data_IF_321627267848
#
_entry.id   IF_321627267848
#
_cell.length_a   1.000
_cell.length_b   1.000
_cell.length_c   1.000
_cell.angle_alpha   90.00
_cell.angle_beta   90.00
_cell.angle_gamma   90.00
#
_symmetry.space_group_name_H-M   'P 1'
#
loop_
_entity.id
_entity.type
_entity.pdbx_description
1 polymer ?
#
# COMPACT_ATOMS: atom_id res chain seq x y z
N UNK A 1 3.50 64.09 12.24
CA UNK A 1 4.42 62.96 12.73
C UNK A 1 3.83 61.27 11.98
N UNK A 2 4.92 61.40 11.02
CA UNK A 2 5.01 60.88 10.03
C UNK A 2 5.87 59.68 10.03
N UNK A 3 5.05 58.58 10.61
CA UNK A 3 6.06 56.89 10.41
C UNK A 3 6.82 56.83 9.17
N UNK A 4 8.02 56.52 9.46
CA UNK A 4 9.14 56.01 8.02
C UNK A 4 8.56 54.64 7.51
N UNK A 5 8.30 55.51 5.81
CA UNK A 5 7.88 54.22 5.22
C UNK A 5 8.67 52.95 5.13
N UNK A 6 9.90 53.21 5.48
CA UNK A 6 10.59 52.22 5.71
C UNK A 6 10.55 50.85 6.86
N UNK A 7 9.75 51.52 7.84
CA UNK A 7 9.20 50.54 8.91
C UNK A 7 8.20 49.86 8.42
N UNK A 8 7.05 50.20 7.94
CA UNK A 8 5.97 49.73 6.95
C UNK A 8 6.46 48.88 6.39
N UNK A 9 7.21 48.99 5.26
CA UNK A 9 7.59 48.08 3.89
C UNK A 9 8.39 47.19 5.00
N UNK A 10 9.25 47.17 6.13
CA UNK A 10 10.20 46.13 6.58
C UNK A 10 8.89 44.95 7.02
N UNK A 11 8.01 45.48 7.74
CA UNK A 11 6.81 44.79 8.60
C UNK A 11 5.98 43.91 7.24
N UNK A 12 5.74 44.91 6.23
CA UNK A 12 5.00 44.09 5.10
C UNK A 12 5.68 42.77 4.06
N UNK A 13 6.85 42.99 4.44
CA UNK A 13 8.12 41.86 4.12
C UNK A 13 8.32 40.80 4.96
N UNK A 14 7.99 40.94 6.28
CA UNK A 14 7.80 39.81 7.04
C UNK A 14 6.67 38.97 7.60
N UNK A 15 5.67 39.69 7.36
CA UNK A 15 4.49 39.02 7.26
C UNK A 15 4.06 37.72 5.79
N UNK A 16 4.65 38.74 4.92
CA UNK A 16 5.00 38.04 3.59
C UNK A 16 5.61 36.42 3.66
N UNK A 17 6.72 36.56 4.42
CA UNK A 17 7.42 35.57 4.48
C UNK A 17 7.44 34.86 5.13
N UNK A 18 6.49 34.94 6.53
CA UNK A 18 5.67 33.70 7.05
C UNK A 18 4.64 33.33 5.85
N UNK A 19 3.79 33.94 5.43
CA UNK A 19 2.60 33.05 4.81
C UNK A 19 3.19 32.47 4.15
N UNK A 20 4.51 32.62 3.32
CA UNK A 20 5.04 31.53 2.88
C UNK A 20 5.89 29.88 3.10
N UNK A 21 5.68 29.92 4.59
CA UNK A 21 6.33 29.42 5.17
C UNK A 21 5.55 28.34 5.39
N UNK A 22 4.03 28.76 5.48
CA UNK A 22 3.06 28.00 6.22
C UNK A 22 2.40 26.94 4.74
N UNK A 23 2.73 26.73 3.43
CA UNK A 23 2.14 26.72 2.33
C UNK A 23 3.05 25.18 1.86
N UNK A 24 4.12 24.91 3.05
CA UNK A 24 4.96 24.06 2.44
C UNK A 24 4.98 22.69 2.85
N UNK A 25 3.98 22.88 4.42
CA UNK A 25 3.44 21.30 5.20
C UNK A 25 2.15 20.71 4.37
N UNK A 26 1.44 21.26 3.44
CA UNK A 26 0.92 20.65 2.87
C UNK A 26 1.44 19.48 1.78
N UNK A 27 2.11 18.57 1.65
CA UNK A 27 2.45 17.02 0.87
C UNK A 27 1.42 16.48 1.53
N UNK A 28 0.44 16.62 0.32
CA UNK A 28 -0.46 15.56 0.31
C UNK A 28 0.62 14.06 0.40
N UNK A 29 0.54 13.37 1.39
CA UNK A 29 1.09 11.64 1.65
C UNK A 29 0.39 11.34 0.43
N UNK A 30 1.59 10.63 -0.75
CA UNK A 30 1.23 9.86 -1.07
C UNK A 30 -0.07 8.40 -1.06
N UNK A 31 -0.68 8.36 -1.52
CA UNK A 31 -1.96 7.31 -1.23
C UNK A 31 -1.11 5.99 -0.91
N UNK A 32 -1.24 5.02 0.21
CA UNK A 32 -1.37 3.95 0.49
C UNK A 32 -1.64 2.65 -0.96
N UNK A 33 -0.85 2.26 -1.03
CA UNK A 33 -1.77 1.32 -2.65
C UNK A 33 -1.39 -0.11 -1.89
N UNK A 34 -2.92 -1.26 -1.28
CA UNK A 34 -2.63 -2.23 -1.51
C UNK A 34 -3.24 -3.28 -2.65
N UNK A 35 -2.35 -3.91 -3.01
CA UNK A 35 -2.34 -4.82 -3.88
C UNK A 35 -2.92 -6.02 -3.53
N UNK A 36 -3.75 -6.71 -4.34
CA UNK A 36 -4.60 -8.37 -4.28
C UNK A 36 -4.16 -8.57 -5.30
N UNK A 37 -3.78 -10.02 -5.26
CA UNK A 37 -3.19 -10.70 -6.93
C UNK A 37 -4.26 -11.96 -6.47
N UNK A 38 -5.75 -11.55 -6.72
CA UNK A 38 -6.64 -12.47 -7.04
C UNK A 38 -7.61 -11.24 -7.39
N UNK A 39 -8.85 -11.96 -8.25
CA UNK A 39 -9.85 -11.01 -8.50
C UNK A 39 -10.57 -10.52 -7.39
N UNK A 40 -11.33 -9.16 -7.75
CA UNK A 40 -11.91 -8.29 -6.70
C UNK A 40 -13.15 -9.51 -6.38
N UNK A 41 -13.93 -9.19 -5.41
CA UNK A 41 -14.74 -10.10 -4.76
C UNK A 41 -14.36 -10.85 -3.71
N UNK A 42 -13.12 -11.54 -4.29
CA UNK A 42 -12.37 -12.47 -2.99
C UNK A 42 -12.22 -12.47 -1.95
N UNK A 43 -12.14 -13.52 -1.13
CA UNK A 43 -11.37 -13.16 0.62
C UNK A 43 -10.58 -12.22 0.74
N UNK A 44 -9.48 -12.20 -0.19
CA UNK A 44 -7.96 -11.61 -0.47
C UNK A 44 -8.75 -10.09 -0.41
N UNK A 45 -9.73 -9.96 -1.56
CA UNK A 45 -10.06 -8.77 -2.01
C UNK A 45 -10.90 -7.84 -0.65
N UNK A 46 -12.01 -8.67 -0.04
CA UNK A 46 -12.46 -8.33 0.87
C UNK A 46 -12.00 -7.76 2.09
N UNK A 47 -11.35 -8.72 2.62
CA UNK A 47 -10.36 -8.45 3.66
C UNK A 47 -9.46 -6.91 3.30
N UNK A 48 -8.48 -6.89 2.39
CA UNK A 48 -7.67 -5.42 1.92
C UNK A 48 -9.00 -4.01 1.98
N UNK A 49 -9.99 -4.37 1.41
CA UNK A 49 -11.14 -3.44 1.78
C UNK A 49 -11.29 -3.10 3.07
N UNK A 50 -11.70 -3.81 3.79
CA UNK A 50 -11.85 -3.51 5.28
C UNK A 50 -10.45 -3.18 5.97
N UNK A 51 -9.48 -3.86 5.94
CA UNK A 51 -7.82 -3.00 5.94
C UNK A 51 -8.40 -1.86 5.69
N UNK A 52 -7.82 -1.32 4.24
CA UNK A 52 -8.01 -0.18 4.02
C UNK A 52 -9.22 0.75 4.62
N UNK A 53 -10.35 0.53 4.41
CA UNK A 53 -11.48 1.03 5.82
C UNK A 53 -10.91 1.62 7.06
N UNK A 54 -10.40 0.82 8.09
CA UNK A 54 -9.89 0.46 9.08
C UNK A 54 -9.23 1.35 9.84
N UNK A 55 -7.98 1.52 8.54
CA UNK A 55 -6.72 2.43 8.82
C UNK A 55 -6.64 3.51 8.07
N UNK A 56 -8.01 4.27 7.07
CA UNK A 56 -7.95 5.13 6.46
C UNK A 56 -7.86 6.16 7.76
N UNK A 57 -7.89 6.69 8.90
CA UNK A 57 -7.92 7.76 9.44
C UNK A 57 -6.55 7.69 9.62
N UNK A 58 -5.48 6.97 9.62
CA UNK A 58 -3.83 7.34 10.40
C UNK A 58 -3.44 7.56 8.36
N UNK A 59 -3.69 6.77 7.46
CA UNK A 59 -2.56 7.15 6.41
C UNK A 59 -3.54 7.81 5.32
N UNK A 60 -4.70 7.98 5.51
CA UNK A 60 -5.50 8.90 4.48
C UNK A 60 -6.29 8.03 3.70
N UNK A 61 -5.72 8.90 1.99
CA UNK A 61 -6.01 8.17 1.12
C UNK A 61 -5.35 6.41 0.74
N UNK A 62 -6.09 5.44 1.01
CA UNK A 62 -5.67 4.19 0.76
C UNK A 62 -6.43 3.91 -0.90
N UNK A 63 -5.77 3.25 -1.53
CA UNK A 63 -6.29 2.74 -3.00
C UNK A 63 -6.01 1.23 -2.90
N UNK A 64 -7.02 0.21 -3.33
CA UNK A 64 -6.89 -1.52 -3.48
C UNK A 64 -7.12 -1.48 -4.24
N UNK A 65 -6.08 -1.95 -5.21
CA UNK A 65 -6.41 -2.57 -6.81
C UNK A 65 -5.73 -3.97 -6.87
N UNK A 66 -6.73 -4.51 -7.79
CA UNK A 66 -6.39 -5.89 -7.89
C UNK A 66 -5.75 -6.34 -9.25
N UNK A 67 -4.73 -6.97 -9.00
CA UNK A 67 -3.47 -7.49 -9.91
C UNK A 67 -3.34 -9.00 -10.33
N UNK A 68 -4.85 -9.63 -10.47
CA UNK A 68 -5.13 -11.05 -10.69
C UNK A 68 -3.85 -11.76 -11.80
N UNK A 69 -3.87 -13.06 -11.85
CA UNK A 69 -3.36 -13.74 -12.21
C UNK A 69 -2.30 -14.64 -11.80
N UNK A 70 -1.68 -15.88 -12.08
CA UNK A 70 -0.67 -16.30 -12.40
C UNK A 70 -0.59 -16.98 -10.37
N UNK A 71 -1.43 -16.99 -9.84
CA UNK A 71 -1.70 -17.70 -8.08
C UNK A 71 -1.04 -16.17 -7.67
N UNK A 72 -1.36 -14.93 -8.20
CA UNK A 72 -0.73 -13.87 -7.25
C UNK A 72 0.38 -13.49 -7.67
N UNK A 73 1.14 -14.28 -8.69
CA UNK A 73 2.89 -13.77 -8.63
C UNK A 73 2.76 -12.57 -9.25
N UNK A 74 1.91 -12.23 -10.80
CA UNK A 74 1.90 -11.09 -10.76
C UNK A 74 1.77 -9.52 -9.85
N UNK A 75 0.92 -9.77 -8.95
CA UNK A 75 0.96 -8.69 -7.78
C UNK A 75 2.16 -8.62 -7.27
N UNK A 76 2.80 -10.12 -7.01
CA UNK A 76 4.03 -9.98 -6.10
C UNK A 76 5.22 -8.74 -7.49
N UNK A 77 5.22 -9.62 -8.59
CA UNK A 77 5.70 -9.09 -9.09
C UNK A 77 5.92 -7.49 -9.42
N UNK A 78 4.69 -6.94 -9.27
CA UNK A 78 4.41 -5.53 -9.07
C UNK A 78 4.57 -4.83 -7.77
N UNK A 79 4.26 -5.59 -6.42
CA UNK A 79 5.05 -4.62 -5.50
C UNK A 79 6.70 -4.99 -5.27
N UNK A 80 7.45 -6.03 -5.71
CA UNK A 80 8.64 -6.09 -5.59
C UNK A 80 9.46 -4.92 -6.61
N UNK A 81 8.73 -4.95 -7.69
CA UNK A 81 9.23 -3.37 -8.32
C UNK A 81 8.97 -1.92 -7.92
N UNK A 82 7.87 -1.90 -7.22
CA UNK A 82 7.37 -0.69 -6.14
C UNK A 82 8.72 -0.38 -5.30
N UNK A 83 8.53 1.13 -5.25
CA UNK A 83 9.55 2.04 -3.96
C UNK A 83 9.32 1.02 -2.86
N UNK A 84 10.40 0.11 -2.15
CA UNK A 84 10.43 0.01 -0.75
C UNK A 84 10.30 1.47 0.59
N UNK A 85 8.95 2.27 0.06
CA UNK A 85 8.82 3.32 1.29
C UNK A 85 7.64 3.14 1.90
N UNK A 86 7.56 1.96 1.51
CA UNK A 86 5.75 1.67 2.58
C UNK A 86 5.04 1.66 2.48
N UNK A 87 4.80 2.71 1.02
CA UNK A 87 3.48 3.03 0.35
C UNK A 87 2.97 2.37 -0.24
N UNK A 88 3.37 0.81 -1.00
CA UNK A 88 2.80 -0.37 -1.82
C UNK A 88 3.24 -1.42 -0.73
N UNK A 89 1.92 -2.05 -0.46
CA UNK A 89 1.64 -3.11 0.47
C UNK A 89 0.91 -4.33 -0.36
N UNK A 90 0.79 -5.50 -0.18
CA UNK A 90 0.10 -6.70 -0.61
C UNK A 90 -0.56 -7.68 0.47
N UNK A 91 -2.23 -7.75 0.05
CA UNK A 91 -2.93 -8.86 0.62
C UNK A 91 -2.96 -9.90 -0.01
N UNK A 92 -2.28 -11.40 -0.04
CA UNK A 92 -2.12 -12.49 -0.66
C UNK A 92 -2.49 -13.73 0.55
N UNK A 93 -3.20 -15.07 0.07
CA UNK A 93 -2.46 -16.02 0.38
C UNK A 93 -1.03 -16.33 0.85
N UNK A 94 -0.81 -17.37 1.85
CA UNK A 94 0.16 -17.38 2.28
C UNK A 94 1.12 -18.44 1.48
N UNK A 95 0.43 -19.40 0.45
CA UNK A 95 0.88 -20.12 -0.86
C UNK A 95 2.10 -19.53 -1.56
N UNK A 96 2.01 -18.19 -2.34
CA UNK A 96 2.78 -17.94 -3.23
C UNK A 96 4.26 -17.47 -2.29
N UNK A 97 4.07 -17.28 -1.26
CA UNK A 97 5.16 -17.04 0.07
C UNK A 97 6.00 -18.83 0.50
N UNK A 98 5.41 -19.19 0.86
CA UNK A 98 5.85 -20.63 1.39
C UNK A 98 5.76 -21.95 0.72
N UNK A 99 4.80 -21.61 0.27
CA UNK A 99 4.43 -23.21 -1.08
C UNK A 99 5.00 -23.12 -2.43
N UNK A 100 5.15 -21.97 -3.09
CA UNK A 100 5.37 -21.49 -4.24
C UNK A 100 7.48 -22.22 -4.65
N UNK A 101 8.35 -21.39 -3.56
CA UNK A 101 9.50 -22.08 -3.52
C UNK A 101 10.07 -23.00 -4.04
N UNK A 102 8.86 -24.65 -3.27
CA UNK A 102 9.22 -25.12 -3.32
C UNK A 102 8.50 -26.12 -4.70
N UNK A 103 7.51 -25.77 -5.43
CA UNK A 103 6.93 -26.60 -6.42
C UNK A 103 7.34 -25.88 -7.53
N UNK A 104 8.05 -24.26 -7.78
CA UNK A 104 8.17 -24.06 -9.03
C UNK A 104 9.88 -24.12 -9.17
N UNK A 105 10.40 -24.33 -10.53
CA UNK A 105 11.57 -24.26 -10.76
C UNK A 105 12.02 -23.35 -10.64
N UNK A 106 11.10 -22.23 -11.43
CA UNK A 106 11.78 -20.79 -11.54
C UNK A 106 10.63 -20.04 -10.76
N UNK A 107 11.16 -18.99 -10.01
CA UNK A 107 10.34 -17.86 -9.67
C UNK A 107 10.84 -16.59 -9.55
N UNK A 108 10.23 -15.54 -10.15
CA UNK A 108 10.82 -14.03 -10.72
C UNK A 108 11.24 -13.37 -9.14
N UNK A 109 10.92 -13.88 -7.88
CA UNK A 109 10.68 -13.31 -7.03
C UNK A 109 11.24 -14.10 -5.26
N UNK A 110 12.06 -13.79 -4.69
CA UNK A 110 12.55 -14.36 -3.44
C UNK A 110 11.49 -14.21 -2.20
N UNK A 111 11.31 -14.96 -1.77
CA UNK A 111 9.61 -14.79 -0.86
C UNK A 111 10.66 -13.97 0.39
N UNK A 112 11.97 -14.20 0.87
CA UNK A 112 12.20 -13.51 2.04
C UNK A 112 13.21 -12.65 1.58
N UNK A 113 13.46 -12.56 0.87
CA UNK A 113 14.83 -11.42 0.54
C UNK A 113 13.93 -9.98 -0.29
N UNK A 114 12.72 -10.02 -1.24
CA UNK A 114 12.62 -9.44 -1.69
C UNK A 114 11.24 -8.64 -1.09
N UNK A 115 10.38 -9.28 0.30
CA UNK A 115 9.95 -8.71 1.11
C UNK A 115 9.67 -9.07 2.59
N UNK A 116 9.19 -7.70 3.19
CA UNK A 116 9.31 -7.99 4.31
C UNK A 116 7.86 -8.17 4.69
N UNK A 117 7.38 -9.35 6.06
CA UNK A 117 5.91 -9.59 6.45
C UNK A 117 5.78 -8.60 7.47
N UNK A 118 4.53 -8.15 7.34
CA UNK A 118 3.66 -7.03 8.05
C UNK A 118 2.85 -7.76 9.64
N UNK A 119 1.97 -8.45 8.95
CA UNK A 119 1.24 -9.07 9.76
C UNK A 119 0.66 -10.56 9.21
N UNK A 120 0.21 -11.12 9.91
CA UNK A 120 -0.91 -12.33 9.69
C UNK A 120 -2.13 -11.82 9.87
N UNK A 121 -2.84 -12.17 9.08
CA UNK A 121 -4.40 -11.30 8.87
C UNK A 121 -5.50 -12.26 9.42
N UNK A 122 -5.51 -13.24 9.15
CA UNK A 122 -6.28 -14.72 9.48
C UNK A 122 -5.86 -15.81 8.78
N UNK A 123 -6.32 -16.69 9.13
CA UNK A 123 -6.35 -17.77 8.62
C UNK A 123 -7.91 -18.71 7.81
N UNK A 124 -7.61 -19.41 7.03
CA UNK A 124 -8.30 -20.32 6.48
C UNK A 124 -8.33 -22.08 5.93
N UNK A 125 -8.93 -22.70 6.07
CA UNK A 125 -8.90 -24.22 5.90
C UNK A 125 -8.99 -24.55 4.47
N UNK A 126 -8.03 -25.66 3.54
CA UNK A 126 -8.88 -26.25 2.60
C UNK A 126 -9.52 -27.46 3.36
N UNK A 127 -10.59 -27.31 2.29
CA UNK A 127 -10.97 -29.08 1.83
C UNK A 127 -10.81 -29.92 0.58
N UNK A 128 -10.85 -31.07 0.67
CA UNK A 128 -10.59 -31.75 -0.50
C UNK A 128 -12.36 -32.40 -0.36
N UNK A 129 -12.92 -32.19 -1.62
CA UNK A 129 -13.94 -32.73 -1.67
C UNK A 129 -13.78 -33.83 -2.96
N UNK A 130 -14.69 -34.64 -2.98
CA UNK A 130 -14.94 -35.48 -3.87
C UNK A 130 -16.38 -35.80 -4.51
N UNK A 131 -16.95 -36.16 -5.73
CA UNK A 131 -18.21 -35.89 -5.67
C UNK A 131 -18.99 -37.46 -5.78
N UNK A 132 -20.16 -37.98 -5.98
CA UNK A 132 -20.60 -39.17 -5.50
C UNK A 132 -20.26 -40.47 -6.52
N UNK A 133 -19.62 -39.98 -7.93
CA UNK A 133 -19.15 -40.64 -8.71
C UNK A 133 -17.70 -41.25 -9.34
N UNK A 134 -17.05 -40.81 -8.15
CA UNK A 134 -15.53 -40.28 -7.97
C UNK A 134 -14.83 -41.16 -7.55
#
# INVERSE_FOLDING_TARGET
MLLPIRALLRSLSVAFAVTLLTAVNAQDKAPLKILVGFPPGGSADVIARLIADGIKADFGTIVVENKAGAGGRIALAAVKAAKADGQTVIVLPSGPMVLFPHVYKKLEYDAVRDFTPISLIGHFQFGVVAGPAS
#
